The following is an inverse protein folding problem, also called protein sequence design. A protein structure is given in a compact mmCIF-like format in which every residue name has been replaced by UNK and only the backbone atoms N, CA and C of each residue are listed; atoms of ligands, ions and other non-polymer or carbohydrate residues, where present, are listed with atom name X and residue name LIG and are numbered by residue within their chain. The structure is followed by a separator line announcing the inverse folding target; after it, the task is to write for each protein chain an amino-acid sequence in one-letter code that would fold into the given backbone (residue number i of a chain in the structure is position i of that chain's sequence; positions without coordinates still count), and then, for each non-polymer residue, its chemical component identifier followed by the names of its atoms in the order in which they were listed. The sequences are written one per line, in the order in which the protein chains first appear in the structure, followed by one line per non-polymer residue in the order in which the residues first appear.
data_IF_220920309168
#
_entry.id   IF_220920309168
#
_cell.length_a   1.000
_cell.length_b   1.000
_cell.length_c   1.000
_cell.angle_alpha   90.00
_cell.angle_beta   90.00
_cell.angle_gamma   90.00
#
_symmetry.space_group_name_H-M   'P 1'
#
loop_
_entity.id
_entity.type
_entity.pdbx_description
1 polymer ?
#
# COMPACT_ATOMS: atom_id res chain seq x y z
N UNK A 1 -10.95 3.74 -9.46
CA UNK A 1 -9.90 3.77 -8.59
C UNK A 1 -8.50 3.08 -9.96
N UNK A 2 -7.16 3.53 -9.49
CA UNK A 2 -6.41 2.91 -10.30
C UNK A 2 -5.29 2.83 -9.43
N UNK A 3 -4.53 1.64 -9.44
CA UNK A 3 -3.29 2.01 -8.82
C UNK A 3 -2.09 1.33 -9.73
N UNK A 4 -1.10 2.31 -9.74
CA UNK A 4 -0.04 2.14 -10.89
C UNK A 4 1.20 1.48 -9.69
N UNK A 5 1.82 0.37 -9.91
CA UNK A 5 2.64 -0.29 -9.17
C UNK A 5 3.99 0.45 -8.99
N UNK A 6 4.24 0.87 -7.96
CA UNK A 6 5.31 1.78 -8.22
C UNK A 6 6.26 0.97 -7.10
N UNK A 7 7.27 -0.35 -6.98
CA UNK A 7 7.51 -1.05 -6.17
C UNK A 7 9.02 -0.04 -5.88
N UNK A 8 9.07 0.61 -4.40
CA UNK A 8 10.58 0.93 -4.19
C UNK A 8 10.41 0.06 -2.96
N UNK A 9 11.12 -1.30 -3.57
CA UNK A 9 11.76 -2.27 -2.19
C UNK A 9 12.29 -1.62 -1.95
N UNK A 10 12.13 -1.04 -0.26
CA UNK A 10 13.06 -0.96 0.81
C UNK A 10 13.05 -2.16 1.81
N UNK A 11 14.58 -2.95 1.39
CA UNK A 11 14.48 -4.03 1.95
C UNK A 11 15.27 -3.56 3.37
N UNK A 12 14.25 -4.40 4.16
CA UNK A 12 15.22 -4.28 5.93
C UNK A 12 15.30 -5.63 6.02
N UNK A 13 16.29 -5.88 6.95
CA UNK A 13 16.78 -6.80 7.96
C UNK A 13 15.51 -7.82 8.31
N UNK A 14 14.12 -7.17 8.66
CA UNK A 14 13.44 -7.86 9.17
C UNK A 14 12.04 -8.06 8.60
N UNK A 15 11.80 -6.99 7.34
CA UNK A 15 10.47 -6.78 6.70
C UNK A 15 10.64 -6.38 5.27
N UNK A 16 10.38 -6.87 4.73
CA UNK A 16 10.21 -6.75 3.06
C UNK A 16 8.87 -5.36 3.18
N UNK A 17 9.16 -4.17 2.44
CA UNK A 17 8.44 -2.91 2.44
C UNK A 17 8.19 -2.66 0.98
N UNK A 18 6.62 -3.20 0.40
CA UNK A 18 6.05 -2.86 -0.68
C UNK A 18 5.74 -1.56 -0.42
N UNK A 19 6.30 -0.80 -1.65
CA UNK A 19 5.49 0.64 -1.83
C UNK A 19 4.54 0.57 -3.08
N UNK A 20 3.00 1.44 -3.17
CA UNK A 20 2.17 1.27 -4.45
C UNK A 20 1.87 2.48 -4.46
N UNK A 21 1.86 3.44 -5.87
CA UNK A 21 0.90 4.67 -5.99
C UNK A 21 -0.35 3.98 -6.23
N UNK A 22 -1.39 4.91 -5.50
CA UNK A 22 -2.44 4.40 -5.59
C UNK A 22 -3.65 5.65 -5.34
N UNK A 23 -4.20 6.09 -6.65
CA UNK A 23 -5.00 7.43 -7.47
C UNK A 23 -6.31 7.29 -7.52
N UNK A 24 -7.31 8.01 -6.82
CA UNK A 24 -8.34 8.23 -6.62
C UNK A 24 -8.86 9.58 -7.04
N UNK A 25 -9.38 9.35 -8.28
CA UNK A 25 -10.02 10.82 -8.65
C UNK A 25 -8.76 11.61 -9.24
N UNK A 26 -8.92 12.68 -8.50
CA UNK A 26 -7.43 13.49 -8.81
C UNK A 26 -6.50 13.44 -7.56
N UNK A 27 -6.76 12.74 -7.06
CA UNK A 27 -5.46 12.57 -5.67
C UNK A 27 -4.70 11.41 -5.86
N UNK A 28 -3.04 11.44 -5.58
CA UNK A 28 -2.39 10.36 -5.10
C UNK A 28 -2.39 9.91 -3.86
N UNK A 29 -2.18 8.78 -3.43
CA UNK A 29 -1.54 8.25 -2.14
C UNK A 29 -0.12 6.92 -2.04
N UNK A 30 0.75 7.29 -1.39
CA UNK A 30 1.37 6.13 -1.23
C UNK A 30 0.85 4.96 -0.41
N UNK A 31 0.89 4.16 -0.59
CA UNK A 31 0.36 2.21 0.08
C UNK A 31 1.61 1.92 0.51
N UNK A 32 2.07 1.47 1.52
CA UNK A 32 2.99 0.19 2.05
C UNK A 32 2.28 -0.33 3.02
N UNK A 33 2.93 -1.70 2.04
CA UNK A 33 2.63 -3.02 3.01
C UNK A 33 3.84 -3.28 3.68
N UNK A 34 4.14 -3.90 4.56
CA UNK A 34 4.91 -4.31 5.53
C UNK A 34 5.04 -5.87 6.26
N UNK A 35 5.32 -6.38 4.79
CA UNK A 35 5.75 -8.27 4.80
C UNK A 35 6.76 -8.96 5.67
N UNK A 36 6.18 -9.79 6.43
CA UNK A 36 7.28 -10.59 7.03
C UNK A 36 7.91 -11.57 6.73
N UNK A 37 8.67 -12.39 7.38
CA UNK A 37 9.55 -13.50 6.44
C UNK A 37 8.73 -14.69 6.18
N UNK A 38 7.33 -14.79 6.11
CA UNK A 38 6.42 -15.85 5.68
C UNK A 38 5.40 -14.70 4.42
N UNK A 39 5.87 -13.72 3.96
CA UNK A 39 5.33 -12.74 2.91
C UNK A 39 3.69 -12.75 3.41
N UNK A 40 3.72 -12.63 5.02
CA UNK A 40 2.26 -12.16 5.44
C UNK A 40 2.53 -10.54 5.60
N UNK A 41 1.40 -9.86 4.93
CA UNK A 41 0.67 -8.40 5.08
C UNK A 41 0.71 -8.29 6.74
N UNK A 42 1.65 -7.90 8.06
CA UNK A 42 1.51 -7.47 9.10
C UNK A 42 0.92 -6.14 9.29
N UNK A 43 1.45 -5.05 8.65
CA UNK A 43 0.62 -4.09 8.39
C UNK A 43 0.77 -3.37 7.26
N UNK A 44 -0.17 -2.28 6.91
CA UNK A 44 -0.39 -1.81 5.71
C UNK A 44 -0.89 -0.18 5.91
N UNK A 45 -0.66 0.99 5.58
CA UNK A 45 -0.71 1.72 6.01
C UNK A 45 -0.63 2.86 4.56
N UNK A 46 -1.49 3.66 4.49
CA UNK A 46 -2.06 4.94 3.63
C UNK A 46 -1.88 6.54 3.52
N UNK A 47 -0.91 7.16 2.93
CA UNK A 47 0.30 8.15 3.12
C UNK A 47 0.45 9.07 2.23
N UNK A 48 -1.01 10.47 2.51
CA UNK A 48 -1.15 11.06 1.44
C UNK A 48 0.52 12.10 0.93
N UNK A 49 0.09 13.01 0.49
CA UNK A 49 0.81 13.84 -0.26
C UNK A 49 1.48 14.63 0.70
N UNK A 50 1.52 14.95 2.16
CA UNK A 50 2.12 15.69 2.87
C UNK A 50 3.19 14.56 3.71
N UNK A 51 2.94 13.40 3.15
CA UNK A 51 3.74 11.98 4.37
C UNK A 51 3.02 11.86 5.52
N UNK A 52 1.38 11.71 5.77
CA UNK A 52 0.96 11.82 6.96
C UNK A 52 0.10 10.97 6.63
N UNK A 53 0.04 9.95 7.62
CA UNK A 53 -0.74 8.65 7.83
C UNK A 53 -2.16 8.97 7.86
N UNK A 54 -2.65 8.46 6.88
CA UNK A 54 -4.52 8.66 6.69
C UNK A 54 -5.42 7.51 6.78
N UNK A 55 -4.45 6.22 7.31
CA UNK A 55 -5.01 4.49 7.54
C UNK A 55 -6.49 4.89 7.75
N UNK A 56 -6.57 5.74 8.98
CA UNK A 56 -7.64 5.45 9.58
C UNK A 56 -9.11 6.24 9.01
N UNK A 57 -8.45 7.54 8.56
CA UNK A 57 -9.57 8.48 7.55
C UNK A 57 -9.85 7.38 6.55
N UNK A 58 -9.03 5.93 6.26
CA UNK A 58 -9.36 5.55 4.68
C UNK A 58 -9.05 4.50 5.22
N UNK A 59 -9.65 4.01 5.83
CA UNK A 59 -9.97 2.40 6.21
C UNK A 59 -10.99 1.55 5.20
N UNK A 60 -11.82 2.55 4.21
CA UNK A 60 -12.27 2.09 2.94
C UNK A 60 -11.45 1.60 1.74
N UNK A 61 -10.87 2.75 1.77
CA UNK A 61 -10.07 2.00 0.72
C UNK A 61 -8.73 1.61 0.74
N UNK A 62 -8.34 0.62 2.18
CA UNK A 62 -7.14 -0.15 2.37
C UNK A 62 -8.11 -1.76 1.77
N UNK A 63 -9.31 -1.81 2.26
CA UNK A 63 -9.55 -3.45 1.44
C UNK A 63 -9.22 -3.49 0.00
N UNK A 64 -10.35 -2.39 -0.44
CA UNK A 64 -10.42 -2.30 -1.66
C UNK A 64 -8.96 -2.13 -2.70
N UNK A 65 -7.85 -1.19 -1.62
CA UNK A 65 -6.96 -1.54 -2.82
C UNK A 65 -5.85 -3.36 -2.38
N UNK A 66 -5.93 -3.75 -1.51
CA UNK A 66 -5.85 -5.18 -1.20
C UNK A 66 -6.10 -6.29 -2.05
N UNK A 67 -7.83 -5.95 -2.23
CA UNK A 67 -8.18 -6.74 -3.10
C UNK A 67 -7.83 -6.69 -4.82
N UNK A 68 -7.80 -5.45 -4.98
CA UNK A 68 -7.38 -4.95 -6.23
C UNK A 68 -6.02 -5.53 -6.56
N UNK A 69 -4.77 -5.39 -5.84
CA UNK A 69 -3.93 -6.41 -5.19
C UNK A 69 -3.48 -7.61 -5.99
N UNK A 70 -4.45 -8.58 -4.63
CA UNK A 70 -4.82 -10.20 -5.03
C UNK A 70 -5.35 -10.35 -6.36
N UNK A 71 -6.15 -9.48 -7.03
CA UNK A 71 -6.89 -9.71 -8.40
C UNK A 71 -5.57 -9.64 -9.45
N UNK A 72 -4.45 -8.65 -9.32
CA UNK A 72 -3.75 -8.45 -10.06
C UNK A 72 -2.44 -9.30 -9.75
N UNK A 73 -2.23 -10.49 -8.74
CA UNK A 73 -1.08 -11.37 -8.48
C UNK A 73 -2.07 -12.72 -9.34
N UNK A 74 -3.00 -12.93 -9.73
CA UNK A 74 -3.37 -14.14 -10.25
C UNK A 74 -3.20 -13.74 -11.84
#
# INVERSE_FOLDING_TARGET
MKISPKVIELQSTLYSVHSYIVTTGDREFLYREYLDFDDIVTNAYLINEDGKDVTESCMFFVREIQQMLDEAAT
#
